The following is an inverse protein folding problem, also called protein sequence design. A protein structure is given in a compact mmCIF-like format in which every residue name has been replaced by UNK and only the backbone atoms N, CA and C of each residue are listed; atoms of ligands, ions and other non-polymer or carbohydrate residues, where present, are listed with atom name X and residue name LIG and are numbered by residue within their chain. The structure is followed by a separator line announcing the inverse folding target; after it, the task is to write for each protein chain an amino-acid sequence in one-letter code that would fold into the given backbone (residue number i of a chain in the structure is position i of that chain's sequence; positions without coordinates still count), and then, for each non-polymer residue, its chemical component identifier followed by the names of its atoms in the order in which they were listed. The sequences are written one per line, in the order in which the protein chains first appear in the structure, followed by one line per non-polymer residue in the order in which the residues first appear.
data_IF_484999821909
#
_entry.id   IF_484999821909
#
_cell.length_a   1.000
_cell.length_b   1.000
_cell.length_c   1.000
_cell.angle_alpha   90.00
_cell.angle_beta   90.00
_cell.angle_gamma   90.00
#
_symmetry.space_group_name_H-M   'P 1'
#
loop_
_entity.id
_entity.type
_entity.pdbx_description
1 polymer ?
#
# COMPACT_ATOMS: atom_id res chain seq x y z
N UNK A 1 -17.50 -3.21 6.65
CA UNK A 1 -17.09 -2.26 5.20
C UNK A 1 -15.40 -3.15 5.19
N UNK A 2 -14.49 -2.80 5.52
CA UNK A 2 -12.91 -2.90 5.31
C UNK A 2 -13.18 -4.74 5.83
N UNK A 3 -13.79 -5.33 6.67
CA UNK A 3 -13.17 -6.91 6.47
C UNK A 3 -14.14 -7.59 5.72
N UNK A 4 -14.86 -6.99 5.36
CA UNK A 4 -15.92 -7.64 3.67
C UNK A 4 -15.21 -7.82 2.80
N UNK A 5 -14.60 -6.15 2.66
CA UNK A 5 -13.41 -5.86 1.40
C UNK A 5 -12.76 -7.17 1.22
N UNK A 6 -12.11 -7.47 2.36
CA UNK A 6 -10.88 -8.48 2.40
C UNK A 6 -10.92 -9.56 2.56
N UNK A 7 -12.43 -10.01 3.14
CA UNK A 7 -13.08 -11.45 2.74
C UNK A 7 -13.79 -12.06 1.34
N UNK A 8 -14.21 -10.41 0.52
CA UNK A 8 -15.51 -11.33 0.30
C UNK A 8 -14.46 -10.53 -1.49
N UNK A 9 -14.10 -9.13 -1.60
CA UNK A 9 -13.45 -8.61 -2.81
C UNK A 9 -12.23 -8.82 -3.18
N UNK A 10 -11.27 -8.36 -2.35
CA UNK A 10 -9.76 -8.61 -2.07
C UNK A 10 -9.47 -10.15 -2.82
N UNK A 11 -10.09 -11.21 -2.96
CA UNK A 11 -9.72 -12.42 -3.46
C UNK A 11 -10.23 -12.20 -5.45
N UNK A 12 -11.46 -11.71 -5.52
CA UNK A 12 -11.66 -11.26 -6.60
C UNK A 12 -10.38 -10.42 -7.48
N UNK A 13 -10.31 -9.63 -7.06
CA UNK A 13 -9.05 -8.72 -7.11
C UNK A 13 -7.55 -9.02 -7.84
N UNK A 14 -7.57 -10.26 -6.92
CA UNK A 14 -6.27 -11.16 -7.14
C UNK A 14 -6.46 -12.31 -7.81
N UNK A 15 -7.78 -12.57 -8.36
CA UNK A 15 -7.76 -13.61 -9.12
C UNK A 15 -6.73 -13.53 -11.17
N UNK A 16 -6.26 -12.85 -11.45
CA UNK A 16 -5.00 -12.18 -12.35
C UNK A 16 -3.80 -12.50 -12.05
N UNK A 17 -3.21 -12.42 -10.51
CA UNK A 17 -2.01 -13.08 -9.88
C UNK A 17 -2.08 -14.52 -9.87
N UNK A 18 -0.88 -15.26 -10.87
CA UNK A 18 -0.71 -16.46 -10.45
C UNK A 18 -0.70 -16.93 -8.68
N UNK A 19 -1.10 -18.14 -9.16
CA UNK A 19 -1.49 -19.07 -7.46
C UNK A 19 -0.30 -19.20 -6.57
N UNK A 20 1.12 -19.19 -7.45
CA UNK A 20 2.17 -18.92 -6.70
C UNK A 20 2.97 -17.89 -5.92
N UNK A 21 2.46 -16.76 -6.96
CA UNK A 21 2.46 -15.35 -6.29
C UNK A 21 1.92 -14.88 -4.74
N UNK A 22 0.40 -15.72 -5.02
CA UNK A 22 -0.34 -15.68 -4.02
C UNK A 22 -0.29 -15.86 -2.63
N UNK A 23 0.89 -17.53 -2.56
CA UNK A 23 0.75 -18.19 -1.38
C UNK A 23 2.36 -17.50 -0.99
N UNK A 24 3.23 -16.56 -1.50
CA UNK A 24 3.56 -16.44 -0.78
C UNK A 24 3.50 -14.42 -0.86
N UNK A 25 2.64 -14.18 -1.00
CA UNK A 25 2.46 -12.43 -0.94
C UNK A 25 2.11 -12.32 0.70
N UNK A 26 2.28 -10.98 0.79
CA UNK A 26 2.35 -10.80 2.29
C UNK A 26 1.38 -9.41 2.47
N UNK A 27 0.26 -9.48 3.04
CA UNK A 27 0.15 -8.47 2.85
C UNK A 27 -0.09 -6.93 3.71
N UNK A 28 0.31 -5.87 3.71
CA UNK A 28 0.96 -5.04 3.76
C UNK A 28 -0.38 -3.65 4.24
N UNK A 29 -1.06 -3.36 5.58
CA UNK A 29 -1.73 -2.23 6.10
C UNK A 29 -1.11 -1.15 6.57
N UNK A 30 -1.88 0.00 6.69
CA UNK A 30 -1.42 1.24 7.74
C UNK A 30 -2.27 0.83 8.93
N UNK A 31 -2.16 1.86 9.99
CA UNK A 31 -2.46 1.48 11.62
C UNK A 31 -4.03 2.28 11.59
N UNK A 32 -4.77 2.32 10.75
CA UNK A 32 -5.99 3.43 10.88
C UNK A 32 -7.15 2.38 11.49
N UNK A 33 -7.49 3.41 12.39
CA UNK A 33 -8.61 2.63 13.02
C UNK A 33 -9.37 1.26 12.44
N UNK A 34 -9.86 1.37 11.95
CA UNK A 34 -10.41 0.22 10.51
C UNK A 34 -9.83 -1.27 10.64
N UNK A 35 -8.64 -0.96 10.22
CA UNK A 35 -7.31 -1.80 9.97
C UNK A 35 -7.56 -2.80 11.08
N UNK A 36 -7.58 -1.90 12.02
CA UNK A 36 -7.09 -2.45 13.70
C UNK A 36 -8.36 -3.16 14.42
N UNK A 37 -9.22 -3.14 13.71
CA UNK A 37 -10.34 -3.86 14.26
C UNK A 37 -10.17 -5.35 14.41
N UNK A 38 -10.79 -5.93 15.81
CA UNK A 38 -10.60 -7.57 15.89
C UNK A 38 -10.93 -8.34 14.63
N UNK A 39 -12.56 -7.98 14.56
CA UNK A 39 -12.76 -8.62 13.05
C UNK A 39 -11.82 -9.04 11.65
N UNK A 40 -11.09 -7.71 11.35
CA UNK A 40 -10.22 -7.59 10.11
C UNK A 40 -8.88 -8.51 10.22
N UNK A 41 -8.56 -8.51 11.50
CA UNK A 41 -7.10 -8.93 12.09
C UNK A 41 -7.91 -10.85 12.19
N UNK A 42 -8.61 -11.11 12.58
CA UNK A 42 -9.33 -12.68 12.38
C UNK A 42 -9.63 -12.98 10.84
N UNK A 43 -9.80 -12.11 9.78
CA UNK A 43 -9.54 -12.53 8.85
C UNK A 43 -8.44 -12.81 7.95
N UNK A 44 -7.28 -11.50 8.46
CA UNK A 44 -6.23 -11.62 7.94
C UNK A 44 -5.42 -12.70 8.47
N UNK A 45 -5.54 -13.39 9.86
CA UNK A 45 -4.62 -14.58 10.27
C UNK A 45 -5.03 -15.55 9.88
N UNK A 46 -6.84 -15.71 9.36
CA UNK A 46 -7.30 -16.32 8.50
C UNK A 46 -6.41 -16.63 7.10
N UNK A 47 -6.44 -16.05 6.27
CA UNK A 47 -6.25 -15.58 4.95
C UNK A 47 -4.50 -15.87 4.49
N UNK A 48 -3.84 -14.86 5.12
CA UNK A 48 -2.82 -14.68 5.27
C UNK A 48 -1.75 -15.18 6.54
N UNK A 49 -2.10 -16.19 7.16
CA UNK A 49 -1.64 -16.95 8.15
C UNK A 49 -0.06 -15.94 8.46
N UNK A 50 0.45 -15.77 9.30
CA UNK A 50 2.08 -15.25 9.65
C UNK A 50 2.66 -14.31 8.63
N UNK A 51 1.53 -13.64 7.20
CA UNK A 51 1.76 -13.32 6.35
C UNK A 51 1.40 -12.15 6.44
N UNK A 52 0.89 -11.09 7.20
CA UNK A 52 -0.07 -9.87 6.91
C UNK A 52 1.11 -8.65 7.72
N UNK A 53 1.25 -7.90 7.53
CA UNK A 53 2.44 -6.42 7.92
C UNK A 53 1.13 -5.53 8.79
N UNK A 54 1.12 -5.05 9.80
CA UNK A 54 0.12 -3.82 10.52
C UNK A 54 0.36 -3.98 11.98
N UNK A 55 -0.12 -2.97 12.34
CA UNK A 55 -0.75 -2.84 14.06
C UNK A 55 -1.07 -4.06 14.77
N UNK A 56 0.06 -4.70 15.37
CA UNK A 56 -0.23 -6.05 15.91
C UNK A 56 -0.53 -7.19 15.40
N UNK A 57 -0.28 -7.33 14.16
CA UNK A 57 0.28 -8.37 13.24
C UNK A 57 1.48 -9.13 13.18
N UNK A 58 1.37 -10.00 12.83
CA UNK A 58 2.80 -11.29 13.21
C UNK A 58 3.91 -10.34 12.38
N UNK A 59 3.83 -9.61 11.34
CA UNK A 59 4.49 -8.74 10.78
C UNK A 59 4.31 -7.01 11.60
N UNK A 60 5.08 -6.20 12.05
CA UNK A 60 4.94 -5.40 13.03
C UNK A 60 5.10 -4.63 11.48
N UNK A 61 3.92 -3.42 11.56
CA UNK A 61 4.27 -1.98 10.69
C UNK A 61 4.42 -0.99 11.61
N UNK A 62 5.64 0.03 11.78
CA UNK A 62 5.28 1.17 12.38
C UNK A 62 4.23 2.49 12.51
N UNK A 63 3.97 2.71 13.44
CA UNK A 63 2.79 3.78 13.18
C UNK A 63 3.60 5.10 12.55
N UNK A 64 2.60 5.98 12.09
CA UNK A 64 3.02 6.96 11.66
C UNK A 64 4.10 6.42 10.29
N UNK A 65 4.46 5.90 9.30
CA UNK A 65 5.40 5.50 8.68
C UNK A 65 5.20 5.82 6.97
N UNK A 66 4.57 6.59 6.33
CA UNK A 66 4.14 7.01 5.34
C UNK A 66 5.38 6.88 4.50
N UNK A 67 6.74 7.10 4.93
CA UNK A 67 7.92 7.11 4.40
C UNK A 67 8.42 5.85 4.28
N UNK A 68 7.54 4.66 4.39
CA UNK A 68 8.09 3.20 3.82
C UNK A 68 6.85 2.72 3.21
N UNK A 69 5.76 3.03 3.35
CA UNK A 69 4.71 2.91 2.45
C UNK A 69 5.03 3.11 1.12
N UNK A 70 4.98 1.85 -0.01
CA UNK A 70 5.34 2.22 -1.19
C UNK A 70 4.08 2.98 -2.04
N UNK A 71 2.53 2.97 -1.31
CA UNK A 71 1.71 3.62 -1.83
C UNK A 71 1.18 5.48 -1.84
N UNK A 72 2.50 5.30 -0.02
CA UNK A 72 2.24 7.01 0.30
C UNK A 72 3.05 7.64 -0.84
N UNK A 73 4.58 7.04 -0.62
CA UNK A 73 5.57 8.10 -0.66
C UNK A 73 5.88 8.22 -2.70
N UNK A 74 4.99 7.05 -3.39
CA UNK A 74 5.11 7.02 -4.58
C UNK A 74 3.50 7.24 -5.10
N UNK A 75 2.62 6.01 -5.44
CA UNK A 75 1.30 6.26 -5.99
C UNK A 75 1.03 7.23 -5.29
N UNK A 76 0.19 7.67 -4.62
CA UNK A 76 -0.83 8.45 -4.24
C UNK A 76 0.38 9.71 -4.58
N UNK A 77 1.52 10.57 -4.88
CA UNK A 77 2.45 11.25 -5.01
C UNK A 77 1.47 11.52 -6.58
N UNK A 78 1.91 10.37 -7.44
CA UNK A 78 1.92 9.97 -8.45
C UNK A 78 1.04 10.49 -9.77
N UNK A 79 -0.01 9.78 -9.20
CA UNK A 79 -1.30 9.92 -9.39
C UNK A 79 -2.36 11.10 -8.95
N UNK A 80 -1.77 11.58 -8.14
CA UNK A 80 -2.49 13.06 -7.48
C UNK A 80 -1.81 14.21 -8.91
N UNK A 81 -0.14 14.32 -9.20
CA UNK A 81 0.36 15.06 -10.01
C UNK A 81 -0.44 14.52 -11.27
N UNK A 82 -0.78 13.75 -12.01
CA UNK A 82 -1.49 13.44 -13.35
C UNK A 82 -2.98 14.18 -13.29
N UNK A 83 -4.19 13.76 -11.91
CA UNK A 83 -5.17 14.34 -11.71
C UNK A 83 -5.35 16.01 -11.10
N UNK A 84 -4.21 16.40 -10.97
CA UNK A 84 -4.38 17.74 -10.57
C UNK A 84 -5.54 18.45 -11.04
N UNK A 85 -5.34 18.25 -12.89
CA UNK A 85 -6.11 19.35 -13.82
C UNK A 85 -7.89 19.28 -13.47
N UNK A 86 -8.21 18.03 -13.00
CA UNK A 86 -9.52 17.47 -13.03
C UNK A 86 -9.84 18.00 -11.21
N UNK A 87 -9.16 18.63 -10.79
CA UNK A 87 -9.73 19.04 -9.64
C UNK A 87 -11.31 19.59 -9.39
N UNK A 88 -11.74 20.24 -9.97
CA UNK A 88 -12.93 21.17 -10.30
C UNK A 88 -13.94 20.12 -11.43
N UNK A 89 -13.40 19.27 -11.72
CA UNK A 89 -14.06 18.00 -12.40
C UNK A 89 -15.46 17.32 -12.02
N UNK A 90 -16.18 16.67 -12.35
CA UNK A 90 -17.15 15.80 -12.07
C UNK A 90 -16.59 14.39 -11.59
N UNK A 91 -17.19 13.92 -10.78
CA UNK A 91 -17.00 12.77 -10.13
C UNK A 91 -16.94 11.62 -11.62
N UNK A 92 -17.15 11.59 -12.23
CA UNK A 92 -16.98 10.62 -13.75
C UNK A 92 -15.25 11.24 -14.16
N UNK A 93 -15.45 12.16 -14.47
CA UNK A 93 -14.04 12.62 -15.11
C UNK A 93 -12.79 12.47 -14.07
N UNK A 94 -13.04 12.89 -13.00
CA UNK A 94 -12.21 12.57 -11.45
C UNK A 94 -11.73 10.96 -11.50
N UNK A 95 -12.96 10.28 -11.86
CA UNK A 95 -12.85 8.28 -11.73
C UNK A 95 -12.15 7.81 -12.98
N UNK A 96 -12.47 8.78 -14.47
CA UNK A 96 -11.95 8.80 -15.74
C UNK A 96 -10.21 8.86 -15.53
N UNK A 97 -10.11 9.89 -15.08
CA UNK A 97 -8.49 10.44 -15.23
C UNK A 97 -7.37 9.43 -14.06
N UNK A 98 -7.75 9.22 -12.96
CA UNK A 98 -7.94 7.97 -11.89
C UNK A 98 -7.69 6.86 -12.41
N UNK A 99 -8.25 6.29 -13.59
CA UNK A 99 -7.92 5.10 -13.79
C UNK A 99 -6.52 4.91 -15.15
N UNK A 100 -7.02 6.56 -15.86
CA UNK A 100 -5.65 6.67 -17.03
C UNK A 100 -4.54 6.72 -16.26
N UNK A 101 -4.53 7.63 -15.23
CA UNK A 101 -3.59 7.55 -14.31
C UNK A 101 -2.54 6.31 -13.90
N UNK A 102 -3.58 5.28 -13.24
CA UNK A 102 -2.98 4.18 -12.94
C UNK A 102 -2.27 3.61 -13.99
N UNK A 103 -2.56 3.32 -15.41
CA UNK A 103 -2.70 2.84 -16.18
C UNK A 103 -0.94 3.61 -17.39
N UNK A 104 -0.58 4.51 -16.54
CA UNK A 104 0.78 5.40 -16.85
C UNK A 104 1.37 4.90 -15.85
N UNK A 105 1.59 3.88 -15.03
CA UNK A 105 2.43 3.16 -14.09
C UNK A 105 2.90 1.69 -14.52
N UNK A 106 4.47 1.98 -15.01
CA UNK A 106 4.66 0.45 -14.93
C UNK A 106 5.39 -0.07 -14.65
N UNK A 107 6.18 -1.52 -15.17
CA UNK A 107 6.22 -2.52 -14.37
C UNK A 107 7.89 -1.93 -13.72
N UNK A 108 8.65 -1.41 -14.21
CA UNK A 108 9.62 -0.84 -13.78
C UNK A 108 9.98 0.58 -12.85
N UNK A 109 8.63 1.17 -13.08
CA UNK A 109 8.24 2.46 -12.15
C UNK A 109 7.47 1.38 -10.54
N UNK A 110 7.14 0.79 -10.37
CA UNK A 110 6.65 -0.19 -9.32
C UNK A 110 8.16 -1.28 -8.45
N UNK A 111 8.26 -1.62 -9.72
CA UNK A 111 10.12 -2.29 -9.46
C UNK A 111 10.84 -1.57 -8.44
N UNK A 112 11.16 -0.29 -9.38
CA UNK A 112 12.04 0.86 -8.90
C UNK A 112 11.69 1.22 -7.05
N UNK A 113 9.89 1.64 -7.28
CA UNK A 113 9.37 1.94 -5.94
C UNK A 113 9.23 0.93 -4.88
N UNK A 114 9.42 -0.55 -5.11
CA UNK A 114 9.34 -1.33 -4.31
C UNK A 114 10.64 -1.79 -3.85
N UNK A 115 11.52 -1.63 -4.82
CA UNK A 115 13.48 -1.89 -4.10
C UNK A 115 13.49 -0.75 -3.12
N UNK A 116 12.93 0.63 -3.45
CA UNK A 116 13.41 1.89 -2.94
C UNK A 116 13.08 1.50 -1.22
N UNK A 117 12.05 0.56 -0.98
CA UNK A 117 11.91 0.68 0.81
C UNK A 117 12.99 0.09 1.49
N UNK A 118 13.68 -0.47 1.13
CA UNK A 118 15.11 -1.32 1.64
C UNK A 118 15.96 -0.11 1.94
N UNK A 119 15.99 0.65 0.95
CA UNK A 119 17.00 1.76 1.25
C UNK A 119 16.24 2.84 2.21
N UNK A 120 15.11 2.96 2.11
CA UNK A 120 14.11 4.08 2.70
C UNK A 120 14.14 3.38 4.23
N UNK A 121 13.89 2.21 4.30
CA UNK A 121 14.44 1.15 6.28
C UNK A 121 15.89 1.68 6.87
N UNK A 122 16.98 1.23 5.46
CA UNK A 122 18.19 1.71 6.41
C UNK A 122 18.54 3.31 6.56
N UNK A 123 17.87 4.16 5.89
CA UNK A 123 18.38 5.38 6.46
C UNK A 123 17.40 5.91 7.92
N UNK A 124 16.28 5.44 7.76
CA UNK A 124 15.19 5.04 9.03
C UNK A 124 15.91 4.49 10.11
N UNK A 125 16.32 3.25 10.17
CA UNK A 125 17.34 2.83 10.95
C UNK A 125 18.54 3.64 11.70
N UNK A 126 19.27 4.67 10.31
CA UNK A 126 20.21 5.53 10.76
C UNK A 126 20.09 6.26 11.68
N UNK A 127 18.68 7.07 11.15
CA UNK A 127 18.18 8.19 11.72
C UNK A 127 17.55 8.12 13.01
N UNK A 128 17.57 6.48 13.58
CA UNK A 128 16.65 5.82 15.10
C UNK A 128 15.27 6.31 14.81
N UNK A 129 14.61 6.33 13.77
CA UNK A 129 13.46 6.01 13.31
C UNK A 129 12.67 7.86 13.28
N UNK A 130 13.19 8.80 13.19
CA UNK A 130 13.27 10.38 12.57
C UNK A 130 12.67 10.01 11.48
N UNK A 131 11.96 11.59 11.09
CA UNK A 131 11.99 11.94 9.34
C UNK A 131 13.89 11.69 8.87
N UNK A 132 13.54 11.25 7.91
CA UNK A 132 14.74 10.84 6.82
C UNK A 132 14.44 11.21 5.36
N UNK A 133 12.96 12.30 5.02
CA UNK A 133 13.38 12.52 3.66
C UNK A 133 14.41 13.32 2.64
N UNK A 134 14.94 13.98 3.48
CA UNK A 134 15.85 14.88 3.37
C UNK A 134 17.32 14.27 2.87
N UNK A 135 17.36 13.02 3.61
CA UNK A 135 18.70 11.93 2.75
C UNK A 135 18.01 11.09 2.07
N UNK A 136 17.38 10.94 0.98
CA UNK A 136 17.08 10.16 -0.09
C UNK A 136 17.52 10.74 -1.50
N UNK A 137 18.35 11.47 -1.18
CA UNK A 137 19.34 12.05 -2.38
C UNK A 137 19.88 10.70 -4.06
#
# INVERSE_FOLDING_TARGET
VYANFLENELPILLEDVPLREREELIFQHDGAPAHFARQVRDVLDTRYPDKWMGRRGPIIWPPRSPDLNVLDYFIWGHIKNLVEHIRNGTEAEAREAILAAFNTITPEMAHRATRNITRRAEICLRERGRHFEQFLH
#
